data_IF_766712161602
#
_entry.id   IF_766712161602
#
_cell.length_a   1.000
_cell.length_b   1.000
_cell.length_c   1.000
_cell.angle_alpha   90.00
_cell.angle_beta   90.00
_cell.angle_gamma   90.00
#
_symmetry.space_group_name_H-M   'P 1'
#
loop_
_entity.id
_entity.type
_entity.pdbx_description
1 polymer ?
#
# COMPACT_ATOMS: atom_id res chain seq x y z
N UNK A 1 -6.95 87.07 7.83
CA UNK A 1 -7.18 86.17 8.51
C UNK A 1 -7.49 85.07 7.89
N UNK A 2 -7.68 83.26 7.46
CA UNK A 2 -6.64 82.70 8.23
C UNK A 2 -5.75 81.83 6.70
N UNK A 3 -4.94 81.32 6.52
CA UNK A 3 -4.93 80.47 5.52
C UNK A 3 -4.61 78.79 6.16
N UNK A 4 -5.82 78.21 5.69
CA UNK A 4 -5.84 77.14 6.12
C UNK A 4 -4.65 75.49 5.43
N UNK A 5 -3.63 75.47 6.85
CA UNK A 5 -2.61 74.51 6.50
C UNK A 5 -2.73 73.25 6.58
N UNK A 6 -3.23 72.44 5.74
CA UNK A 6 -3.48 71.31 5.86
C UNK A 6 -1.58 70.64 5.99
N UNK A 7 -1.37 70.05 7.36
CA UNK A 7 -0.60 69.36 7.57
C UNK A 7 -0.57 67.83 6.99
N UNK A 8 0.57 67.63 6.07
CA UNK A 8 0.81 66.46 5.74
C UNK A 8 1.44 65.58 6.53
N UNK A 9 1.00 64.41 7.40
CA UNK A 9 1.48 63.59 8.09
C UNK A 9 2.39 62.45 7.28
N UNK A 10 3.69 62.39 7.86
CA UNK A 10 4.78 61.27 7.27
C UNK A 10 4.41 60.55 7.09
N UNK A 11 3.84 59.27 6.18
CA UNK A 11 4.25 58.07 5.86
C UNK A 11 5.58 57.41 6.86
N UNK A 12 5.35 57.04 7.81
CA UNK A 12 6.96 56.10 8.29
C UNK A 12 6.82 54.74 7.45
N UNK A 13 7.42 54.52 6.37
CA UNK A 13 7.68 52.89 5.72
C UNK A 13 8.94 52.56 6.64
N UNK A 14 8.28 51.74 7.34
CA UNK A 14 8.85 50.90 8.25
C UNK A 14 9.47 49.23 6.62
N UNK A 15 10.99 49.96 6.58
CA UNK A 15 11.89 48.91 6.38
C UNK A 15 11.60 47.75 6.73
N UNK A 16 10.85 46.88 6.51
CA UNK A 16 10.98 45.73 7.41
C UNK A 16 12.98 44.88 7.27
N UNK A 17 13.85 45.68 7.55
CA UNK A 17 14.88 44.81 7.89
C UNK A 17 15.37 43.27 8.13
N UNK A 18 15.08 42.24 7.64
CA UNK A 18 15.36 40.98 7.83
C UNK A 18 16.82 41.03 7.99
N UNK A 19 16.76 40.89 9.44
CA UNK A 19 18.88 40.39 10.16
C UNK A 19 18.96 39.06 8.97
N UNK A 20 19.99 38.53 8.69
CA UNK A 20 20.82 37.59 7.92
C UNK A 20 20.43 36.41 8.92
N UNK A 21 21.00 36.62 10.12
CA UNK A 21 20.84 35.54 11.06
C UNK A 21 20.09 35.28 11.92
N UNK A 22 18.88 35.91 10.97
CA UNK A 22 17.32 34.59 11.31
C UNK A 22 16.92 33.84 10.33
N UNK A 23 17.34 34.40 8.83
CA UNK A 23 17.09 33.49 7.75
C UNK A 23 18.32 32.22 7.86
N UNK A 24 18.99 32.08 8.46
CA UNK A 24 20.56 30.99 8.40
C UNK A 24 19.75 30.19 9.75
N UNK A 25 19.23 30.59 10.62
CA UNK A 25 19.03 29.96 11.91
C UNK A 25 17.75 29.39 11.69
N UNK A 26 16.62 30.17 11.11
CA UNK A 26 15.51 29.47 10.82
C UNK A 26 15.89 27.95 9.54
N UNK A 27 16.46 28.65 8.57
CA UNK A 27 16.84 27.17 7.76
C UNK A 27 17.27 26.16 8.32
N UNK A 28 18.63 26.44 9.15
CA UNK A 28 19.30 25.28 10.52
C UNK A 28 18.34 24.67 10.81
N UNK A 29 17.13 25.10 11.33
CA UNK A 29 16.73 24.44 12.36
C UNK A 29 15.66 23.58 11.91
N UNK A 30 14.77 24.14 10.54
CA UNK A 30 14.37 23.33 9.57
C UNK A 30 15.01 22.03 8.95
N UNK A 31 16.29 22.43 8.55
CA UNK A 31 17.20 20.73 8.37
C UNK A 31 17.46 19.96 9.60
N UNK A 32 17.75 20.73 10.71
CA UNK A 32 17.71 19.75 12.21
C UNK A 32 16.54 19.07 11.76
N UNK A 33 15.45 19.34 12.23
CA UNK A 33 13.90 19.04 12.28
C UNK A 33 13.60 17.72 10.89
N UNK A 34 14.38 18.16 10.03
CA UNK A 34 14.24 17.02 8.56
C UNK A 34 15.21 16.12 8.62
N UNK A 35 16.26 16.23 9.58
CA UNK A 35 17.15 15.36 9.51
C UNK A 35 16.75 14.43 11.01
N UNK A 36 15.99 14.65 12.13
CA UNK A 36 15.06 14.01 13.24
C UNK A 36 14.22 13.16 12.69
N UNK A 37 13.47 13.94 11.50
CA UNK A 37 12.05 12.91 11.28
C UNK A 37 12.48 11.95 10.35
N UNK A 38 14.02 12.17 9.43
CA UNK A 38 14.50 10.99 8.69
C UNK A 38 14.88 9.91 9.99
N UNK A 39 15.96 10.12 10.73
CA UNK A 39 16.27 9.45 11.29
C UNK A 39 15.39 8.73 12.46
N UNK A 40 13.97 9.40 12.96
CA UNK A 40 12.70 8.40 12.94
C UNK A 40 11.70 8.07 11.83
N UNK A 41 12.05 8.25 11.15
CA UNK A 41 11.45 7.38 9.74
C UNK A 41 12.02 5.84 10.04
N UNK A 42 13.25 5.96 9.99
CA UNK A 42 14.58 5.10 10.13
C UNK A 42 14.35 3.81 10.83
N UNK A 43 14.22 4.79 11.95
CA UNK A 43 14.01 4.00 13.40
C UNK A 43 12.09 3.22 13.28
N UNK A 44 11.32 3.56 13.34
CA UNK A 44 10.48 3.21 12.70
C UNK A 44 10.02 2.07 11.71
N UNK A 45 11.06 2.53 10.59
CA UNK A 45 11.29 1.05 9.58
C UNK A 45 11.80 -0.06 9.96
N UNK A 46 12.89 0.39 11.16
CA UNK A 46 13.64 -0.89 11.53
C UNK A 46 13.03 -1.59 12.68
N UNK A 47 12.20 -0.87 13.42
CA UNK A 47 10.92 -1.74 14.62
C UNK A 47 9.79 -2.16 13.96
N UNK A 48 9.39 -1.74 12.88
CA UNK A 48 8.41 -2.21 12.25
C UNK A 48 7.87 -3.86 12.27
N UNK A 49 8.66 -4.42 12.29
CA UNK A 49 8.80 -6.10 12.06
C UNK A 49 7.57 -6.75 13.38
N UNK A 50 7.99 -5.58 14.86
CA UNK A 50 7.45 -6.40 15.74
C UNK A 50 5.97 -6.12 15.50
N UNK A 51 5.26 -5.70 14.79
CA UNK A 51 4.05 -5.58 14.62
C UNK A 51 3.13 -6.18 13.68
N UNK A 52 3.81 -6.96 12.89
CA UNK A 52 3.07 -7.91 11.97
C UNK A 52 2.66 -8.97 12.91
N UNK A 53 1.38 -9.15 12.39
CA UNK A 53 0.29 -9.73 12.85
C UNK A 53 0.47 -10.90 12.07
N UNK A 54 1.16 -10.66 10.58
CA UNK A 54 0.35 -12.53 9.81
C UNK A 54 1.82 -12.76 9.51
N UNK A 55 2.33 -13.92 9.58
CA UNK A 55 3.36 -14.63 8.96
C UNK A 55 2.79 -14.97 7.16
N UNK A 56 4.31 -14.14 6.30
CA UNK A 56 3.91 -15.15 4.65
C UNK A 56 3.57 -16.32 4.96
N UNK A 57 4.10 -17.31 5.33
CA UNK A 57 4.26 -18.85 4.96
C UNK A 57 3.23 -19.02 6.14
N UNK A 58 2.40 -18.90 7.00
CA UNK A 58 1.49 -19.29 7.35
C UNK A 58 0.11 -19.06 6.13
N UNK A 59 0.41 -17.51 5.26
CA UNK A 59 -0.39 -17.72 4.57
C UNK A 59 -0.30 -18.12 3.63
N UNK A 60 0.62 -18.48 3.24
CA UNK A 60 0.98 -19.71 1.72
C UNK A 60 -0.10 -20.55 1.78
N UNK A 61 0.79 -21.46 3.08
CA UNK A 61 -0.20 -22.84 3.58
C UNK A 61 -1.75 -22.53 3.50
N UNK A 62 -2.11 -21.61 4.62
CA UNK A 62 -3.85 -21.02 4.04
C UNK A 62 -4.30 -21.16 2.57
N UNK A 63 -3.44 -20.57 1.85
CA UNK A 63 -3.85 -20.11 0.44
C UNK A 63 -3.81 -21.68 -0.31
N UNK A 64 -3.00 -22.99 -0.20
CA UNK A 64 -2.94 -24.02 -0.46
C UNK A 64 -3.95 -24.76 0.16
N UNK A 65 -4.00 -24.55 1.47
CA UNK A 65 -5.60 -25.22 1.88
C UNK A 65 -6.46 -25.09 1.44
N UNK A 66 -7.01 -23.72 1.27
CA UNK A 66 -7.42 -23.24 0.92
C UNK A 66 -8.02 -23.61 -0.64
N UNK A 67 -7.33 -23.96 -1.80
CA UNK A 67 -7.35 -24.86 -2.90
C UNK A 67 -7.71 -26.51 -2.93
N UNK A 68 -6.69 -26.68 -1.90
CA UNK A 68 -7.12 -27.99 -1.22
C UNK A 68 -8.90 -28.13 -1.42
N UNK A 69 -9.64 -27.12 0.14
CA UNK A 69 -10.44 -27.56 0.15
C UNK A 69 -12.03 -27.22 -0.74
N UNK A 70 -11.42 -26.66 -1.86
CA UNK A 70 -12.54 -25.88 -2.48
C UNK A 70 -12.06 -26.32 -4.40
N UNK A 71 -12.11 -27.26 -4.87
CA UNK A 71 -11.75 -26.69 -6.33
C UNK A 71 -12.25 -26.68 -6.90
N UNK A 72 -11.71 -25.85 -8.10
CA UNK A 72 -12.61 -25.36 -8.81
C UNK A 72 -13.60 -24.11 -8.66
N UNK A 73 -13.32 -23.98 -6.90
CA UNK A 73 -14.65 -22.84 -6.29
C UNK A 73 -14.07 -21.73 -5.82
N UNK A 74 -13.81 -20.57 -6.12
CA UNK A 74 -13.02 -19.61 -5.92
C UNK A 74 -13.51 -18.85 -4.68
N UNK A 75 -14.80 -18.60 -5.16
CA UNK A 75 -15.75 -18.20 -3.70
C UNK A 75 -15.52 -19.03 -2.53
N UNK A 76 -15.71 -20.44 -2.69
CA UNK A 76 -15.28 -21.16 -1.24
C UNK A 76 -14.04 -21.31 -1.11
N UNK A 77 -12.95 -20.99 -1.89
CA UNK A 77 -11.51 -20.67 -1.41
C UNK A 77 -11.79 -19.30 -0.52
N UNK A 78 -12.13 -18.27 -0.82
CA UNK A 78 -11.68 -17.61 -0.19
C UNK A 78 -13.11 -17.08 0.80
N UNK A 79 -14.06 -18.20 1.27
CA UNK A 79 -14.30 -18.31 2.21
C UNK A 79 -13.90 -18.77 3.35
N UNK A 80 -13.30 -19.99 2.91
CA UNK A 80 -12.18 -20.57 3.96
C UNK A 80 -11.48 -19.90 4.64
N UNK A 81 -10.78 -19.17 3.50
CA UNK A 81 -9.53 -17.88 3.67
C UNK A 81 -10.40 -17.18 5.32
N UNK A 82 -11.31 -16.33 4.64
CA UNK A 82 -11.80 -15.23 5.65
C UNK A 82 -12.08 -16.48 6.93
N UNK A 83 -12.80 -17.42 7.06
CA UNK A 83 -13.25 -18.26 8.04
C UNK A 83 -11.86 -18.94 8.92
N UNK A 84 -10.64 -19.49 8.28
CA UNK A 84 -9.70 -19.48 9.20
C UNK A 84 -9.18 -18.36 9.79
N UNK A 85 -8.82 -17.45 9.08
CA UNK A 85 -8.26 -15.81 9.72
C UNK A 85 -9.27 -15.76 10.80
N UNK A 86 -10.20 -15.81 10.78
CA UNK A 86 -10.97 -15.08 11.93
C UNK A 86 -11.22 -16.07 12.82
N UNK A 87 -10.78 -17.56 12.86
CA UNK A 87 -10.60 -18.08 13.64
C UNK A 87 -9.45 -18.26 14.56
N UNK A 88 -8.58 -17.93 13.68
CA UNK A 88 -7.03 -17.82 14.22
C UNK A 88 -6.31 -16.36 14.35
N UNK A 89 -7.18 -15.22 14.29
CA UNK A 89 -6.92 -14.10 14.85
C UNK A 89 -8.13 -13.85 15.92
N UNK A 90 -8.01 -13.18 16.86
CA UNK A 90 -9.19 -12.80 17.59
C UNK A 90 -9.46 -11.42 17.06
N UNK A 91 -10.77 -10.56 17.18
CA UNK A 91 -11.33 -9.81 16.63
C UNK A 91 -10.50 -9.00 18.00
N UNK A 92 -10.05 -8.59 19.15
CA UNK A 92 -9.01 -8.27 19.85
C UNK A 92 -7.62 -7.41 19.37
N UNK A 93 -7.51 -8.40 18.67
CA UNK A 93 -6.16 -8.16 17.43
C UNK A 93 -6.37 -7.81 16.56
N UNK A 94 -6.74 -8.11 15.80
CA UNK A 94 -7.00 -7.19 14.72
C UNK A 94 -8.43 -7.60 14.18
N UNK A 95 -8.75 -6.32 13.23
CA UNK A 95 -10.18 -5.69 12.60
C UNK A 95 -9.61 -7.07 11.22
N UNK A 96 -10.76 -7.56 10.81
CA UNK A 96 -10.67 -8.66 9.77
C UNK A 96 -12.42 -7.97 9.29
N UNK A 97 -12.22 -7.91 7.85
CA UNK A 97 -13.88 -7.54 7.14
C UNK A 97 -14.20 -9.06 6.56
N UNK A 98 -15.38 -9.95 7.48
CA UNK A 98 -16.04 -11.11 6.75
C UNK A 98 -16.97 -10.87 6.00
N UNK A 99 -17.40 -9.88 5.75
CA UNK A 99 -18.38 -9.20 4.64
C UNK A 99 -18.19 -9.17 3.05
N UNK A 100 -17.97 -10.97 2.35
CA UNK A 100 -17.72 -11.54 1.30
C UNK A 100 -17.93 -10.48 -0.30
N UNK A 101 -18.82 -9.69 0.34
CA UNK A 101 -19.59 -8.84 -0.78
C UNK A 101 -19.13 -7.32 -1.01
N UNK A 102 -18.51 -6.88 -0.29
CA UNK A 102 -17.82 -5.70 -0.15
C UNK A 102 -16.36 -5.74 -1.18
N UNK A 103 -16.93 -6.13 -2.65
CA UNK A 103 -15.96 -5.95 -3.59
C UNK A 103 -15.55 -4.38 -4.02
N UNK A 104 -14.50 -3.81 -4.11
CA UNK A 104 -14.90 -2.93 -5.15
C UNK A 104 -13.37 -2.78 -6.23
N UNK A 105 -13.55 -1.89 -7.35
CA UNK A 105 -12.96 -1.69 -8.52
C UNK A 105 -11.55 -1.27 -7.82
N UNK A 106 -10.51 -1.88 -8.18
CA UNK A 106 -9.36 -1.22 -7.90
C UNK A 106 -8.30 -0.97 -9.49
N UNK A 107 -8.04 0.33 -10.15
CA UNK A 107 -7.50 0.34 -11.19
C UNK A 107 -6.36 1.37 -10.57
N UNK A 108 -4.66 0.98 -10.68
CA UNK A 108 -3.19 1.05 -10.73
C UNK A 108 -2.46 0.60 -11.60
N UNK A 109 -1.19 1.48 -12.23
CA UNK A 109 -0.70 0.86 -13.20
C UNK A 109 -0.64 0.56 -14.33
N UNK A 110 -2.09 1.16 -14.84
CA UNK A 110 -2.73 0.79 -15.86
C UNK A 110 -3.78 -0.63 -15.96
N UNK A 111 -3.54 -1.09 -14.63
CA UNK A 111 -4.18 -2.78 -14.71
C UNK A 111 -5.60 -2.19 -14.13
N UNK A 112 -6.84 -3.26 -14.14
CA UNK A 112 -8.41 -2.77 -13.85
C UNK A 112 -8.00 -4.04 -13.37
N UNK A 113 -8.89 -4.41 -11.91
CA UNK A 113 -9.10 -5.80 -11.02
C UNK A 113 -10.11 -5.51 -10.73
N UNK A 114 -10.96 -6.63 -9.60
CA UNK A 114 -11.85 -6.31 -8.52
C UNK A 114 -10.84 -6.97 -7.16
N UNK A 115 -11.18 -6.11 -6.07
CA UNK A 115 -10.19 -5.89 -4.79
C UNK A 115 -12.03 -6.52 -3.58
N UNK A 116 -11.39 -7.00 -2.55
CA UNK A 116 -12.03 -7.35 -1.34
C UNK A 116 -10.85 -7.19 -0.51
N UNK A 117 -11.15 -6.49 0.69
CA UNK A 117 -10.22 -5.96 1.47
C UNK A 117 -10.49 -6.78 2.81
N UNK A 118 -9.71 -7.83 3.36
CA UNK A 118 -10.07 -8.43 4.38
C UNK A 118 -9.08 -7.86 5.56
N UNK A 119 -8.40 -7.22 5.85
CA UNK A 119 -7.43 -6.67 6.94
C UNK A 119 -6.69 -5.56 6.37
N UNK A 120 -6.73 -4.23 7.07
CA UNK A 120 -5.71 -3.13 6.40
C UNK A 120 -5.31 -2.93 8.17
N UNK A 121 -4.04 -2.25 8.31
CA UNK A 121 -3.29 -1.56 9.66
C UNK A 121 -2.56 -1.05 8.68
N UNK A 122 -1.58 -0.04 9.67
CA UNK A 122 -0.40 0.82 9.33
C UNK A 122 0.66 -0.10 8.27
N UNK A 123 0.94 -1.15 8.71
CA UNK A 123 2.03 -1.92 8.44
C UNK A 123 1.89 -3.27 7.54
N UNK A 124 0.78 -3.14 7.38
CA UNK A 124 0.41 -4.59 6.80
C UNK A 124 -1.28 -4.57 6.20
N UNK A 125 -1.71 -5.49 5.10
CA UNK A 125 -3.24 -5.53 4.79
C UNK A 125 -2.94 -6.74 4.12
N UNK A 126 -4.27 -7.38 4.15
CA UNK A 126 -4.51 -8.45 3.63
C UNK A 126 -6.27 -8.22 2.61
N UNK A 127 -5.84 -8.86 1.30
CA UNK A 127 -6.72 -8.71 0.45
C UNK A 127 -6.73 -9.87 -0.85
N UNK A 128 -8.38 -10.06 -1.37
CA UNK A 128 -7.94 -10.80 -2.45
C UNK A 128 -8.26 -9.65 -3.57
N UNK A 129 -7.04 -10.09 -4.56
CA UNK A 129 -7.11 -9.20 -5.39
C UNK A 129 -6.92 -10.37 -7.22
N UNK A 130 -7.77 -10.07 -8.07
CA UNK A 130 -8.27 -10.69 -9.47
C UNK A 130 -9.19 -9.93 -10.47
N UNK A 131 -9.30 -10.60 -11.66
CA UNK A 131 -10.28 -10.11 -12.45
C UNK A 131 -10.38 -12.20 -13.08
N UNK A 132 -11.88 -11.27 -13.54
CA UNK A 132 -12.38 -12.80 -14.32
C UNK A 132 -11.75 -12.45 -15.85
N UNK A 133 -11.80 -11.25 -16.15
CA UNK A 133 -11.00 -10.92 -17.55
C UNK A 133 -10.30 -11.33 -18.25
N UNK A 134 -9.16 -10.84 -17.08
CA UNK A 134 -7.59 -10.63 -17.64
C UNK A 134 -7.25 -9.23 -17.76
N UNK A 135 -6.06 -9.15 -16.77
CA UNK A 135 -5.29 -7.26 -16.47
C UNK A 135 -3.86 -7.53 -16.78
N UNK A 136 -3.53 -6.52 -17.04
CA UNK A 136 -2.06 -6.31 -17.40
C UNK A 136 -1.68 -4.73 -17.09
N UNK A 137 -0.49 -4.30 -16.37
CA UNK A 137 0.25 -3.27 -16.13
C UNK A 137 1.68 -2.96 -15.14
N UNK A 138 2.03 -2.17 -15.00
CA UNK A 138 3.13 -2.00 -14.16
C UNK A 138 2.83 -2.04 -12.76
N UNK A 139 3.26 -2.77 -11.75
CA UNK A 139 3.48 -3.03 -10.67
C UNK A 139 3.43 -2.53 -9.40
N UNK A 140 3.97 -0.90 -9.74
CA UNK A 140 4.23 0.17 -9.34
C UNK A 140 5.70 0.11 -7.78
N UNK A 141 6.06 1.05 -7.45
CA UNK A 141 7.05 0.75 -6.47
C UNK A 141 6.48 0.96 -5.00
N UNK A 142 6.60 -0.05 -4.43
CA UNK A 142 6.20 -0.40 -3.42
C UNK A 142 7.00 -0.25 -1.97
N UNK A 143 6.83 0.76 -0.74
CA UNK A 143 7.65 0.74 0.41
C UNK A 143 7.26 -0.69 0.85
N UNK A 144 6.78 -1.41 0.39
CA UNK A 144 6.64 -3.11 1.29
C UNK A 144 6.71 -3.97 0.79
N UNK A 145 7.33 -5.17 1.59
CA UNK A 145 7.17 -6.35 0.30
C UNK A 145 6.45 -6.74 0.23
N UNK A 146 5.75 -7.81 -1.08
CA UNK A 146 4.33 -8.21 -1.54
C UNK A 146 4.09 -9.71 -1.76
N UNK A 147 3.31 -10.45 -1.45
CA UNK A 147 3.18 -11.80 -1.51
C UNK A 147 1.43 -12.24 -2.50
N UNK A 148 2.17 -12.34 -3.73
CA UNK A 148 0.70 -12.46 -4.09
C UNK A 148 0.69 -14.54 -4.11
N UNK A 149 -0.18 -15.02 -3.56
CA UNK A 149 -0.81 -15.85 -3.24
C UNK A 149 -1.88 -16.86 -4.38
N UNK A 150 -1.23 -17.14 -5.47
CA UNK A 150 -2.09 -17.66 -6.92
C UNK A 150 -3.38 -18.67 -6.20
N UNK A 151 -4.43 -18.00 -5.94
CA UNK A 151 -5.34 -19.35 -5.85
C UNK A 151 -5.94 -19.85 -6.84
N UNK A 152 -6.25 -19.56 -8.29
CA UNK A 152 -7.04 -19.84 -9.43
C UNK A 152 -6.17 -18.79 -10.64
N UNK A 153 -5.86 -19.58 -11.74
CA UNK A 153 -6.07 -19.03 -12.79
C UNK A 153 -4.61 -18.71 -12.75
N UNK A 154 -3.95 -17.83 -13.44
CA UNK A 154 -2.19 -17.67 -13.25
C UNK A 154 -1.79 -16.19 -13.69
N UNK A 155 -0.69 -15.80 -13.09
CA UNK A 155 -0.13 -14.84 -12.94
C UNK A 155 1.28 -14.55 -13.62
N UNK A 156 1.14 -13.83 -14.69
CA UNK A 156 2.76 -13.79 -15.18
C UNK A 156 3.59 -11.89 -14.99
N UNK A 157 4.54 -12.24 -14.99
CA UNK A 157 5.71 -11.11 -14.38
C UNK A 157 6.58 -11.25 -15.28
N UNK A 158 7.44 -10.47 -15.26
CA UNK A 158 8.75 -10.24 -15.89
C UNK A 158 9.51 -8.54 -15.51
N UNK A 159 10.73 -8.94 -15.27
CA UNK A 159 11.44 -7.65 -14.71
C UNK A 159 11.69 -6.95 -15.96
N UNK A 160 12.64 -5.49 -15.70
CA UNK A 160 13.09 -4.68 -16.65
C UNK A 160 14.47 -5.58 -17.27
N UNK A 161 14.18 -5.71 -18.78
CA UNK A 161 15.45 -5.91 -19.39
C UNK A 161 15.22 -8.00 -19.52
N UNK A 162 14.61 -8.61 -18.65
CA UNK A 162 14.12 -9.83 -18.75
C UNK A 162 13.81 -10.20 -19.98
N UNK A 163 14.49 -11.64 -20.94
CA UNK A 163 13.23 -11.73 -22.29
C UNK A 163 12.58 -12.97 -22.32
N UNK A 164 11.94 -13.38 -20.89
CA UNK A 164 11.38 -14.29 -20.32
C UNK A 164 10.27 -13.91 -19.57
N UNK A 165 9.71 -14.76 -19.41
CA UNK A 165 8.77 -14.13 -18.51
C UNK A 165 8.63 -15.46 -17.32
N UNK A 166 8.55 -14.95 -15.85
CA UNK A 166 8.13 -15.85 -14.81
C UNK A 166 5.95 -15.78 -14.62
N UNK A 167 6.13 -16.84 -14.79
CA UNK A 167 4.71 -17.73 -14.60
C UNK A 167 4.73 -18.51 -13.38
N UNK A 168 3.44 -17.67 -12.55
CA UNK A 168 2.88 -18.36 -11.17
C UNK A 168 1.13 -19.14 -11.12
N UNK A 169 1.25 -20.14 -11.18
CA UNK A 169 -0.34 -20.96 -11.14
C UNK A 169 -0.42 -21.35 -10.20
N UNK A 170 -1.83 -21.83 -9.79
CA UNK A 170 -2.38 -21.92 -8.37
C UNK A 170 -1.66 -22.55 -7.49
N UNK A 171 -1.69 -22.11 -6.32
CA UNK A 171 -0.72 -23.08 -5.38
C UNK A 171 0.63 -21.97 -4.85
N UNK A 172 1.61 -21.20 -6.07
CA UNK A 172 2.59 -20.92 -5.84
C UNK A 172 2.53 -19.03 -5.12
N UNK A 173 3.33 -18.88 -5.18
CA UNK A 173 3.55 -16.95 -4.64
C UNK A 173 4.45 -16.38 -5.58
N UNK A 174 4.04 -15.60 -5.83
CA UNK A 174 4.95 -14.18 -6.57
C UNK A 174 5.07 -13.58 -5.42
N UNK A 175 6.71 -13.33 -4.94
CA UNK A 175 7.39 -12.48 -4.09
C UNK A 175 7.67 -11.49 -4.33
N UNK A 176 7.14 -10.20 -4.32
CA UNK A 176 7.68 -8.79 -4.93
C UNK A 176 8.44 -8.64 -3.55
N UNK A 177 9.71 -7.92 -3.27
CA UNK A 177 10.76 -7.38 -2.34
C UNK A 177 10.34 -5.82 -2.35
N UNK A 178 9.99 -5.16 -1.37
CA UNK A 178 10.71 -3.77 -1.81
C UNK A 178 11.23 -3.06 -2.47
N UNK A 179 10.22 -2.15 -3.39
CA UNK A 179 11.26 -1.47 -4.21
C UNK A 179 11.53 -1.99 -5.64
N UNK A 180 11.10 -3.22 -6.08
CA UNK A 180 11.02 -4.00 -6.76
C UNK A 180 9.97 -3.42 -8.38
N UNK A 181 10.36 -3.62 -9.36
CA UNK A 181 9.45 -3.20 -10.41
C UNK A 181 9.46 -4.55 -11.05
N UNK A 182 8.32 -4.86 -11.34
CA UNK A 182 7.68 -5.61 -12.60
C UNK A 182 6.55 -5.17 -13.53
N UNK A 183 6.30 -5.39 -15.02
CA UNK A 183 5.20 -5.37 -15.50
C UNK A 183 4.53 -7.12 -14.47
N UNK A 184 3.34 -7.31 -14.43
CA UNK A 184 2.54 -8.19 -14.16
C UNK A 184 1.40 -8.37 -15.17
N UNK A 185 0.84 -9.49 -15.09
CA UNK A 185 -0.42 -9.53 -15.71
C UNK A 185 -1.26 -11.04 -14.71
N UNK A 186 -2.32 -10.63 -14.61
CA UNK A 186 -3.42 -11.50 -14.44
C UNK A 186 -3.69 -12.18 -15.38
N UNK A 187 -3.68 -13.29 -15.67
CA UNK A 187 -4.42 -14.33 -16.90
C UNK A 187 -5.78 -13.97 -16.91
N UNK A 188 -6.43 -14.54 -18.17
CA UNK A 188 -8.00 -14.88 -17.71
C UNK A 188 -8.39 -15.69 -16.57
N UNK A 189 -9.54 -15.28 -15.91
CA UNK A 189 -9.79 -16.20 -14.52
C UNK A 189 -8.61 -16.00 -13.06
N UNK A 190 -7.91 -15.04 -13.08
CA UNK A 190 -7.17 -15.27 -11.95
C UNK A 190 -7.32 -14.39 -10.80
N UNK A 191 -7.14 -15.25 -9.85
CA UNK A 191 -7.52 -14.33 -8.57
C UNK A 191 -6.41 -14.88 -7.41
N UNK A 192 -5.66 -14.03 -6.53
CA UNK A 192 -4.93 -14.04 -5.43
C UNK A 192 -5.10 -13.86 -4.31
N UNK A 193 -4.66 -14.27 -3.00
CA UNK A 193 -4.50 -13.80 -1.85
C UNK A 193 -3.49 -12.84 -1.88
N UNK A 194 -3.36 -11.69 -1.59
CA UNK A 194 -2.25 -10.78 -1.80
C UNK A 194 -2.06 -10.09 -0.65
N UNK A 195 -1.11 -10.25 -0.16
CA UNK A 195 -0.75 -9.87 1.38
C UNK A 195 0.60 -8.88 1.01
N UNK A 196 0.76 -7.85 1.51
CA UNK A 196 1.97 -6.77 1.94
C UNK A 196 2.06 -6.58 3.49
N UNK A 197 3.52 -6.44 3.29
CA UNK A 197 4.09 -5.65 5.15
C UNK A 197 5.22 -5.25 4.79
N UNK A 198 5.30 -3.62 5.15
CA UNK A 198 5.87 -2.73 5.30
C UNK A 198 5.81 -1.31 5.54
N UNK A 199 6.33 -0.27 5.97
CA UNK A 199 6.05 0.97 6.27
C UNK A 199 4.84 1.52 5.03
N UNK A 200 3.62 1.76 5.39
CA UNK A 200 2.93 1.97 4.26
C UNK A 200 1.93 3.03 4.84
N UNK A 201 2.76 4.43 4.88
CA UNK A 201 2.00 5.79 4.60
C UNK A 201 1.03 5.85 3.39
N UNK A 202 1.29 5.10 2.02
CA UNK A 202 0.85 6.04 1.06
C UNK A 202 0.26 4.99 0.22
N UNK A 203 0.09 3.70 0.48
CA UNK A 203 -0.45 2.37 -0.87
C UNK A 203 -1.82 2.41 -0.35
N UNK A 204 -2.45 3.63 0.59
CA UNK A 204 -4.19 3.95 1.02
C UNK A 204 -4.61 4.90 -0.32
N UNK A 205 -3.46 5.75 -0.48
CA UNK A 205 -3.55 6.56 -1.80
C UNK A 205 -3.51 6.00 -3.04
N UNK A 206 -3.03 4.92 -3.19
CA UNK A 206 -3.31 4.52 -4.89
C UNK A 206 -4.76 4.01 -5.22
N UNK A 207 -5.30 3.69 -3.94
CA UNK A 207 -6.76 2.66 -4.11
C UNK A 207 -7.49 4.06 -3.22
N UNK A 208 -8.30 4.63 -3.77
CA UNK A 208 -9.31 5.50 -3.27
C UNK A 208 -10.84 4.47 -3.25
N UNK A 209 -11.39 4.67 -2.50
CA UNK A 209 -12.74 4.19 -3.04
C UNK A 209 -13.19 5.13 -3.48
N UNK A 210 -13.72 4.43 -5.17
CA UNK A 210 -14.14 4.80 -6.41
C UNK A 210 -15.59 4.17 -5.82
N UNK A 211 -15.90 5.68 -5.51
CA UNK A 211 -17.93 5.38 -4.73
C UNK A 211 -18.53 6.34 -5.37
#
# INVERSE_FOLDING_TARGET
MAGDKKTAKPRVETKLQVQPGDLLTKWASRVVIGLLLVAFGWLLDSIKHRWYVFDPTELHQLAQAAIASSPNDTAGMIQHIVTNITLTYPSNQIKINVDSSEWVFNNAGGAMGAMYLIHASITEYLIIFGTPLGTEGHSGIHTADDYFNILVGEEWAFRPGALEMERYTPGTVNYMPRGTVKQYKMHEGCFALEYARGMRPRVLICCPKLT
#
